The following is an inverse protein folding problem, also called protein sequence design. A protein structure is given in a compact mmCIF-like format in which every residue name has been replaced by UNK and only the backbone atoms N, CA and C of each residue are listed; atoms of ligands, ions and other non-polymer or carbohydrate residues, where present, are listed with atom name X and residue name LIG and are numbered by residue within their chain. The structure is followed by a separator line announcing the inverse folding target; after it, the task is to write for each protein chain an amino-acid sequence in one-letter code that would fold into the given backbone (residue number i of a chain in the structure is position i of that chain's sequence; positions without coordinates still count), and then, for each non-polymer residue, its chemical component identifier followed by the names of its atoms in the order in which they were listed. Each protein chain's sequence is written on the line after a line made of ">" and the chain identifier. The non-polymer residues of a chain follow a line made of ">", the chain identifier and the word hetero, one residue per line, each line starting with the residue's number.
data_IF_908730703053
#
_entry.id   IF_908730703053
#
_cell.length_a   1.000
_cell.length_b   1.000
_cell.length_c   1.000
_cell.angle_alpha   90.00
_cell.angle_beta   90.00
_cell.angle_gamma   90.00
#
_symmetry.space_group_name_H-M   'P 1'
#
loop_
_entity.id
_entity.type
_entity.pdbx_description
1 polymer ?
#
# COMPACT_ATOMS: atom_id res chain seq x y z
N UNK A 1 4.13 -11.48 -46.06
CA UNK A 1 3.20 -10.83 -45.44
C UNK A 1 2.59 -11.77 -44.38
N UNK A 2 2.52 -13.21 -44.41
CA UNK A 2 1.82 -13.73 -43.26
C UNK A 2 2.54 -14.05 -42.33
N UNK A 3 4.02 -13.82 -42.10
CA UNK A 3 4.73 -14.72 -41.02
C UNK A 3 5.34 -13.20 -40.17
N UNK A 4 4.89 -11.66 -40.65
CA UNK A 4 5.28 -10.58 -40.04
C UNK A 4 3.93 -10.56 -39.27
N UNK A 5 2.70 -10.95 -39.40
CA UNK A 5 1.80 -11.30 -38.29
C UNK A 5 1.67 -11.70 -36.96
N UNK A 6 2.98 -13.06 -37.45
CA UNK A 6 3.19 -13.87 -35.83
C UNK A 6 4.20 -13.59 -35.25
N UNK A 7 4.96 -12.39 -35.65
CA UNK A 7 5.83 -11.94 -34.91
C UNK A 7 5.53 -10.79 -34.33
N UNK A 8 4.72 -9.83 -34.68
CA UNK A 8 3.76 -8.51 -33.99
C UNK A 8 2.90 -9.45 -32.56
N UNK A 9 2.30 -10.54 -32.87
CA UNK A 9 1.24 -10.91 -32.04
C UNK A 9 2.01 -11.98 -30.74
N UNK A 10 3.39 -12.23 -31.53
CA UNK A 10 4.21 -12.69 -30.36
C UNK A 10 4.95 -11.61 -29.32
N UNK A 11 5.33 -10.40 -29.82
CA UNK A 11 5.26 -8.94 -29.12
C UNK A 11 4.96 -8.75 -27.87
N UNK A 12 3.20 -8.51 -28.49
CA UNK A 12 2.22 -8.15 -27.62
C UNK A 12 1.83 -9.27 -26.32
N UNK A 13 2.20 -10.31 -26.17
CA UNK A 13 1.94 -10.99 -24.92
C UNK A 13 3.61 -11.37 -24.73
N UNK A 14 4.58 -10.58 -24.84
CA UNK A 14 5.94 -10.59 -24.18
C UNK A 14 6.01 -9.40 -23.41
N UNK A 15 5.10 -8.38 -23.82
CA UNK A 15 5.12 -6.80 -23.13
C UNK A 15 3.63 -6.79 -21.82
N UNK A 16 3.08 -7.79 -22.30
CA UNK A 16 1.76 -7.93 -21.06
C UNK A 16 2.14 -8.97 -20.04
N UNK A 17 3.22 -9.54 -20.00
CA UNK A 17 3.77 -10.33 -18.40
C UNK A 17 4.28 -9.21 -17.98
N UNK A 18 4.89 -7.92 -17.62
CA UNK A 18 5.06 -6.96 -17.11
C UNK A 18 3.89 -6.19 -16.65
N UNK A 19 3.04 -6.52 -16.95
CA UNK A 19 1.49 -5.85 -16.67
C UNK A 19 0.74 -6.57 -15.29
N UNK A 20 1.08 -7.53 -15.55
CA UNK A 20 0.12 -8.95 -14.98
C UNK A 20 0.71 -9.32 -13.22
N UNK A 21 2.39 -9.13 -13.59
CA UNK A 21 3.06 -9.26 -11.74
C UNK A 21 2.65 -9.05 -10.85
N UNK A 22 1.70 -7.94 -10.95
CA UNK A 22 1.08 -7.71 -9.67
C UNK A 22 -0.28 -6.81 -9.73
N UNK A 23 -1.22 -8.60 -8.97
CA UNK A 23 -2.02 -8.42 -8.83
C UNK A 23 -2.48 -7.40 -8.05
N UNK A 24 -2.54 -5.82 -8.28
CA UNK A 24 -3.49 -4.62 -7.96
C UNK A 24 -2.85 -4.53 -6.31
N UNK A 25 -1.85 -5.20 -6.36
CA UNK A 25 -0.73 -4.28 -4.54
C UNK A 25 0.41 -3.96 -5.13
N UNK A 26 0.41 -2.72 -4.74
CA UNK A 26 1.88 -2.15 -5.03
C UNK A 26 2.92 -2.19 -4.11
N UNK A 27 3.87 -2.98 -5.03
CA UNK A 27 5.25 -3.71 -4.16
C UNK A 27 6.01 -2.39 -3.48
N UNK A 28 5.84 -1.87 -2.20
CA UNK A 28 7.28 -0.76 -1.67
C UNK A 28 8.10 -1.35 -1.54
N UNK A 29 9.46 -0.91 -2.45
CA UNK A 29 10.86 -1.14 -1.66
C UNK A 29 11.61 0.21 -1.11
N UNK A 30 12.22 -0.37 -0.73
CA UNK A 30 13.31 0.12 0.01
C UNK A 30 14.22 0.69 -1.38
N UNK A 31 14.86 2.28 -1.02
CA UNK A 31 15.55 3.29 -2.40
C UNK A 31 14.58 3.49 -3.59
N UNK A 32 12.84 3.20 -3.22
CA UNK A 32 11.86 3.63 -4.21
C UNK A 32 12.21 5.41 -4.30
N UNK A 33 11.93 6.12 -5.25
CA UNK A 33 11.86 7.24 -5.05
C UNK A 33 10.03 8.10 -4.29
N UNK A 34 10.08 8.86 -3.76
CA UNK A 34 8.99 9.63 -3.34
C UNK A 34 8.40 9.76 -4.58
N UNK A 35 8.16 10.10 -5.70
CA UNK A 35 7.73 10.38 -6.51
C UNK A 35 7.25 9.13 -7.38
N UNK A 36 8.31 8.10 -7.31
CA UNK A 36 7.07 6.54 -7.55
C UNK A 36 6.65 5.94 -6.04
N UNK A 37 6.38 6.11 -5.45
CA UNK A 37 5.62 6.09 -4.05
C UNK A 37 4.33 7.15 -4.23
N UNK A 38 4.40 8.17 -4.19
CA UNK A 38 3.43 8.67 -4.07
C UNK A 38 2.38 8.72 -5.43
N UNK A 39 3.29 8.97 -6.82
CA UNK A 39 2.02 8.05 -8.15
C UNK A 39 1.78 6.89 -8.13
N UNK A 40 1.78 5.85 -7.46
CA UNK A 40 1.35 4.44 -7.11
C UNK A 40 0.25 4.63 -6.09
N UNK A 41 -0.42 5.86 -5.55
CA UNK A 41 -1.47 5.58 -4.58
C UNK A 41 -2.22 7.02 -4.71
N UNK A 42 -3.65 6.69 -4.98
CA UNK A 42 -4.65 7.40 -5.23
C UNK A 42 -5.33 7.44 -4.18
N UNK A 43 -5.62 6.96 -3.02
CA UNK A 43 -6.19 6.28 -1.88
C UNK A 43 -5.56 6.06 -0.29
N UNK A 44 -6.14 6.97 0.53
CA UNK A 44 -5.84 6.70 2.12
C UNK A 44 -4.31 6.79 2.58
N UNK A 45 -3.37 7.58 1.67
CA UNK A 45 -2.08 8.19 1.97
C UNK A 45 -2.10 9.84 2.37
N UNK A 46 -1.80 9.84 3.68
CA UNK A 46 -1.95 11.05 4.55
C UNK A 46 -0.08 11.44 4.88
N UNK A 47 0.25 12.55 4.51
CA UNK A 47 1.38 13.27 4.90
C UNK A 47 1.38 13.72 6.11
N UNK A 48 2.75 13.34 6.85
CA UNK A 48 2.86 13.45 8.51
C UNK A 48 3.87 13.85 8.75
N UNK A 49 4.85 14.17 8.14
CA UNK A 49 5.71 15.40 8.19
C UNK A 49 6.59 15.36 7.09
N UNK A 50 6.52 16.79 6.37
CA UNK A 50 7.87 17.41 5.54
C UNK A 50 8.31 17.81 6.18
N UNK A 51 9.91 17.92 6.06
CA UNK A 51 10.78 19.03 6.11
C UNK A 51 12.28 18.63 5.13
N UNK A 52 13.07 19.45 5.06
CA UNK A 52 14.23 19.25 4.42
C UNK A 52 15.03 17.94 4.47
N UNK A 53 14.66 17.20 3.43
CA UNK A 53 15.53 16.29 3.00
C UNK A 53 15.35 14.88 4.05
N UNK A 54 14.13 15.16 4.52
CA UNK A 54 12.96 14.33 5.48
C UNK A 54 11.41 14.20 5.44
N UNK A 55 10.54 13.08 4.61
CA UNK A 55 9.17 13.49 4.90
C UNK A 55 8.96 11.78 5.32
N UNK A 56 7.54 12.04 5.89
CA UNK A 56 7.17 10.85 6.56
C UNK A 56 5.18 11.00 6.08
N UNK A 57 5.29 9.78 5.14
CA UNK A 57 3.47 9.28 4.57
C UNK A 57 3.00 8.35 5.77
N UNK A 58 1.79 8.55 6.44
CA UNK A 58 0.60 7.23 6.77
C UNK A 58 0.16 7.08 5.88
N UNK A 59 -0.50 5.64 5.78
CA UNK A 59 -1.09 4.68 5.38
C UNK A 59 -2.00 4.19 6.29
N UNK A 60 -3.70 4.11 6.12
CA UNK A 60 -4.58 3.24 6.98
C UNK A 60 -4.67 1.99 6.09
N UNK A 61 -4.71 0.87 7.26
CA UNK A 61 -4.80 -0.43 6.80
C UNK A 61 -6.51 -0.62 7.18
N UNK A 62 -7.27 -0.79 6.80
CA UNK A 62 -8.76 -1.95 7.00
C UNK A 62 -8.67 -2.88 6.71
N UNK A 63 -9.21 -3.65 7.02
CA UNK A 63 -9.81 -5.51 6.84
C UNK A 63 -11.01 -4.92 6.01
N UNK A 64 -11.88 -4.38 6.77
CA UNK A 64 -13.11 -3.87 5.85
C UNK A 64 -13.74 -2.33 6.16
N UNK A 65 -14.15 -1.64 5.19
CA UNK A 65 -14.98 -0.10 5.12
C UNK A 65 -15.08 0.93 6.57
N UNK A 66 -14.55 -0.35 7.73
CA UNK A 66 -15.16 0.54 9.10
C UNK A 66 -14.02 0.24 10.05
N UNK A 67 -13.29 -0.59 10.02
CA UNK A 67 -12.32 -1.22 10.74
C UNK A 67 -11.06 -0.69 10.35
N UNK A 68 -10.20 0.09 10.84
CA UNK A 68 -8.58 0.41 11.01
C UNK A 68 -7.98 -0.72 11.76
N UNK A 69 -7.11 -1.45 11.40
CA UNK A 69 -6.33 -2.41 12.33
C UNK A 69 -4.82 -2.13 12.21
N UNK A 70 -4.37 -1.13 11.48
CA UNK A 70 -2.98 -0.97 11.42
C UNK A 70 -2.57 0.23 10.98
N UNK A 71 -1.87 1.20 10.87
CA UNK A 71 -1.40 2.06 10.61
C UNK A 71 0.23 2.04 9.74
N UNK A 72 0.48 1.81 8.55
CA UNK A 72 1.72 1.89 7.99
C UNK A 72 2.48 3.15 7.76
N UNK A 73 3.50 3.19 8.09
CA UNK A 73 4.50 4.63 7.90
C UNK A 73 5.25 3.97 7.05
N UNK A 74 6.30 5.27 5.98
CA UNK A 74 6.99 5.30 5.17
C UNK A 74 7.70 6.40 5.23
N UNK A 75 8.89 6.26 5.71
CA UNK A 75 10.02 7.88 6.04
C UNK A 75 10.88 7.62 4.70
N UNK A 76 11.57 8.86 4.59
CA UNK A 76 12.30 8.84 2.96
C UNK A 76 12.99 10.27 4.03
N UNK A 77 13.96 9.71 3.55
CA UNK A 77 15.75 10.66 3.56
C UNK A 77 16.06 10.72 2.06
N UNK A 78 16.24 12.21 2.19
CA UNK A 78 16.82 12.55 0.29
C UNK A 78 15.79 11.89 -0.37
N UNK A 79 14.65 12.05 -0.38
CA UNK A 79 13.79 11.78 -1.23
C UNK A 79 13.65 10.08 -1.93
N UNK A 80 14.20 9.09 -0.88
CA UNK A 80 14.53 7.76 -1.03
C UNK A 80 13.62 7.18 0.30
N UNK A 81 12.62 5.81 0.05
CA UNK A 81 12.41 5.03 0.84
C UNK A 81 13.52 4.21 1.72
N UNK A 82 13.52 4.62 2.86
CA UNK A 82 14.54 3.97 4.00
C UNK A 82 14.08 3.31 4.81
N UNK A 83 12.21 3.45 5.08
CA UNK A 83 12.10 2.97 6.15
C UNK A 83 10.05 2.25 5.89
N UNK A 84 10.41 1.32 6.17
CA UNK A 84 8.65 1.14 6.94
C UNK A 84 8.34 0.79 7.67
N UNK A 85 7.18 0.96 8.55
CA UNK A 85 6.77 0.38 9.95
C UNK A 85 5.33 0.12 10.12
N UNK A 86 4.56 -0.81 10.29
CA UNK A 86 3.82 -1.08 10.48
C UNK A 86 3.60 -1.02 12.66
N UNK A 87 2.08 -0.21 12.30
CA UNK A 87 1.68 0.02 13.45
C UNK A 87 0.45 -0.67 14.39
N UNK A 88 0.16 -1.55 14.49
CA UNK A 88 -1.34 -2.21 14.98
C UNK A 88 -1.78 -1.91 15.48
N UNK A 89 -3.28 -0.84 15.53
CA UNK A 89 -4.14 -0.04 16.42
C UNK A 89 -4.45 -1.61 16.97
N UNK A 90 -5.14 -0.62 18.77
CA UNK A 90 -5.41 -1.36 19.60
C UNK A 90 -6.58 -2.19 19.38
N UNK A 91 -6.85 -3.66 19.48
CA UNK A 91 -8.40 -3.92 19.64
C UNK A 91 -9.11 -3.62 20.32
N UNK A 92 -10.94 -3.11 20.04
CA UNK A 92 -11.25 -2.79 20.77
C UNK A 92 -11.56 -3.91 22.16
N UNK A 93 -11.60 -3.41 23.44
CA UNK A 93 -12.12 -4.49 24.27
C UNK A 93 -13.69 -4.53 24.29
N UNK A 94 -14.03 -5.77 24.25
CA UNK A 94 -15.35 -5.65 24.65
C UNK A 94 -15.64 -6.94 26.05
N UNK A 95 -16.57 -5.66 26.78
CA UNK A 95 -17.27 -5.84 27.86
C UNK A 95 -18.66 -6.38 27.75
N UNK A 96 -18.91 -7.93 27.84
CA UNK A 96 -20.27 -8.46 27.99
C UNK A 96 -20.38 -8.70 29.08
N UNK A 97 -21.48 -7.79 29.63
CA UNK A 97 -22.37 -7.32 30.68
C UNK A 97 -23.47 -8.43 30.73
N UNK A 98 -23.28 -9.82 31.54
CA UNK A 98 -24.38 -10.40 32.42
C UNK A 98 -25.41 -10.36 32.88
N UNK A 99 -26.51 -10.16 32.38
CA UNK A 99 -27.55 -8.91 33.09
C UNK A 99 -27.76 -10.46 33.69
N UNK A 100 -28.17 -10.28 34.72
CA UNK A 100 -28.54 -11.45 35.56
C UNK A 100 -30.50 -11.33 35.59
N UNK A 101 -30.83 -12.59 35.15
CA UNK A 101 -32.13 -12.16 35.27
C UNK A 101 -32.81 -12.52 36.47
N UNK A 102 -32.76 -11.84 37.29
CA UNK A 102 -33.67 -12.08 38.47
C UNK A 102 -34.47 -12.88 38.83
N UNK A 103 -34.03 -13.93 39.46
CA UNK A 103 -35.35 -14.70 40.39
C UNK A 103 -36.78 -13.89 40.34
#
# INVERSE_FOLDING_TARGET
>A
MKRSIIILSLLFIITSCAALKNGGVPQYTLGMSEQDFTASQRFNLSLVEATPGHTIYKRTVEVDAQRVVASMYYYFDDGKLVRMRRVEEPKPIVVVEQKRQGL
#
